data_IF_481300845652
#
_entry.id   IF_481300845652
#
_cell.length_a   1.000
_cell.length_b   1.000
_cell.length_c   1.000
_cell.angle_alpha   90.00
_cell.angle_beta   90.00
_cell.angle_gamma   90.00
#
_symmetry.space_group_name_H-M   'P 1'
#
loop_
_entity.id
_entity.type
_entity.pdbx_description
1 polymer ?
#
# COMPACT_ATOMS: atom_id res chain seq x y z
N UNK A 1 3.94 9.95 1.49
CA UNK A 1 4.97 8.63 1.22
C UNK A 1 6.54 9.08 1.24
N UNK A 2 7.14 9.09 2.41
CA UNK A 2 8.69 8.98 2.37
C UNK A 2 9.15 7.50 2.14
N UNK A 3 10.65 7.62 1.93
CA UNK A 3 10.97 6.52 1.60
C UNK A 3 11.07 5.73 3.10
N UNK A 4 11.06 6.18 4.15
CA UNK A 4 11.22 5.04 5.61
C UNK A 4 10.21 4.83 5.63
N UNK A 5 8.93 5.59 5.63
CA UNK A 5 7.39 5.05 4.98
C UNK A 5 6.94 3.75 4.39
N UNK A 6 7.83 3.75 3.42
CA UNK A 6 7.74 2.51 2.18
C UNK A 6 8.60 1.56 2.90
N UNK A 7 9.97 1.56 3.45
CA UNK A 7 10.90 0.92 4.38
C UNK A 7 9.74 0.09 5.32
N UNK A 8 9.45 1.03 5.95
CA UNK A 8 8.39 -0.05 7.31
C UNK A 8 6.89 -0.70 7.01
N UNK A 9 6.30 -0.68 6.10
CA UNK A 9 5.62 -1.34 5.26
C UNK A 9 5.80 -2.65 4.98
N UNK A 10 7.47 -2.29 4.18
CA UNK A 10 8.00 -3.92 3.41
C UNK A 10 8.86 -4.72 4.51
N UNK A 11 9.52 -4.31 5.78
CA UNK A 11 9.46 -4.74 7.17
C UNK A 11 8.34 -5.43 7.09
N UNK A 12 7.16 -4.89 7.84
CA UNK A 12 6.15 -5.23 8.38
C UNK A 12 5.76 -7.21 7.51
N UNK A 13 5.22 -6.80 6.22
CA UNK A 13 5.10 -7.57 5.33
C UNK A 13 6.37 -8.89 5.30
N UNK A 14 7.76 -8.69 5.31
CA UNK A 14 8.65 -9.46 5.75
C UNK A 14 8.35 -9.76 6.92
N UNK A 15 8.31 -9.72 7.97
CA UNK A 15 7.76 -10.33 9.00
C UNK A 15 6.95 -11.01 9.23
N UNK A 16 5.86 -10.91 8.47
CA UNK A 16 4.27 -11.26 8.37
C UNK A 16 4.85 -12.33 7.21
N UNK A 17 5.56 -12.26 6.29
CA UNK A 17 5.64 -13.44 5.31
C UNK A 17 6.93 -14.62 6.33
N UNK A 18 7.78 -14.48 6.62
CA UNK A 18 8.18 -15.23 8.12
C UNK A 18 7.72 -15.83 9.18
N UNK A 19 6.54 -14.97 9.55
CA UNK A 19 5.45 -15.60 10.70
C UNK A 19 4.83 -16.42 10.20
N UNK A 20 4.48 -16.16 8.95
CA UNK A 20 2.97 -17.21 8.02
C UNK A 20 3.46 -18.35 7.62
N UNK A 21 4.86 -18.10 7.37
CA UNK A 21 5.81 -19.23 6.23
C UNK A 21 5.14 -19.05 5.30
N UNK A 22 5.30 -18.09 4.58
CA UNK A 22 4.31 -18.36 3.42
C UNK A 22 4.94 -17.05 2.59
N UNK A 23 5.23 -17.15 1.31
CA UNK A 23 5.59 -15.78 0.44
C UNK A 23 4.51 -14.70 -0.07
N UNK A 24 4.94 -13.62 0.72
CA UNK A 24 4.06 -13.21 0.46
C UNK A 24 4.41 -11.65 -0.62
N UNK A 25 3.32 -10.93 -1.16
CA UNK A 25 3.68 -9.62 -2.03
C UNK A 25 2.89 -9.04 -1.99
N UNK A 26 2.85 -7.75 -1.74
CA UNK A 26 2.38 -6.58 -1.66
C UNK A 26 2.47 -5.87 -2.87
N UNK A 27 1.28 -4.92 -3.37
CA UNK A 27 1.26 -4.07 -4.50
C UNK A 27 0.98 -2.31 -3.91
N UNK A 28 1.65 -1.63 -3.90
CA UNK A 28 1.20 -0.12 -3.61
C UNK A 28 1.17 0.73 -4.52
N UNK A 29 -0.12 1.49 -4.27
CA UNK A 29 -0.51 2.32 -5.32
C UNK A 29 -0.58 3.66 -4.57
N UNK A 30 0.77 4.69 -4.47
CA UNK A 30 0.82 6.32 -4.64
C UNK A 30 0.15 6.75 -5.48
N UNK A 31 -1.09 7.64 -4.77
CA UNK A 31 -1.90 8.45 -5.48
C UNK A 31 -1.09 9.97 -5.28
N UNK A 32 -0.46 10.58 -6.05
CA UNK A 32 0.05 11.69 -6.03
C UNK A 32 -0.99 12.55 -5.74
N UNK A 33 -1.23 13.58 -4.84
CA UNK A 33 -2.47 15.32 -4.94
C UNK A 33 -3.33 14.82 -4.35
N UNK A 34 -3.70 13.38 -3.95
CA UNK A 34 -4.56 12.73 -2.99
C UNK A 34 -4.50 12.39 -2.11
N UNK A 35 -5.86 12.73 -1.18
CA UNK A 35 -6.07 12.84 0.19
C UNK A 35 -6.24 11.41 0.97
N UNK A 36 -6.12 11.09 2.08
CA UNK A 36 -6.48 9.95 2.87
C UNK A 36 -7.87 9.79 3.12
N UNK A 37 -8.61 8.68 2.85
CA UNK A 37 -10.25 9.08 2.47
C UNK A 37 -10.92 9.10 1.07
N UNK A 38 -10.14 9.68 0.08
CA UNK A 38 -10.64 9.78 -0.96
C UNK A 38 -10.91 8.34 -1.83
N UNK A 39 -11.03 8.63 -2.70
CA UNK A 39 -11.31 7.41 -3.65
C UNK A 39 -10.64 7.53 -5.14
N UNK A 40 -9.86 6.88 -4.69
CA UNK A 40 -8.67 6.38 -6.39
C UNK A 40 -10.29 6.73 -7.59
N UNK A 41 -9.74 7.13 -8.29
CA UNK A 41 -10.16 6.96 -10.05
C UNK A 41 -8.94 6.34 -11.03
N UNK A 42 -9.25 5.19 -10.75
CA UNK A 42 -8.41 4.04 -11.91
C UNK A 42 -9.04 4.14 -13.15
N UNK A 43 -8.58 4.31 -14.10
CA UNK A 43 -9.10 4.01 -15.69
C UNK A 43 -8.70 2.88 -16.33
N UNK A 44 -8.05 2.25 -15.47
CA UNK A 44 -8.18 0.62 -15.42
C UNK A 44 -8.97 -0.41 -15.56
N UNK A 45 -9.75 -1.30 -16.61
CA UNK A 45 -10.32 -2.25 -16.79
C UNK A 45 -9.87 -3.32 -15.37
N UNK A 46 -8.72 -3.54 -15.10
CA UNK A 46 -8.09 -4.65 -14.22
C UNK A 46 -7.94 -3.73 -12.57
N UNK A 47 -8.47 -2.59 -12.35
CA UNK A 47 -8.36 -1.50 -11.03
C UNK A 47 -9.83 -1.56 -10.79
N UNK A 48 -10.22 -1.44 -9.48
CA UNK A 48 -11.81 -1.34 -8.68
C UNK A 48 -10.85 0.08 -8.15
N UNK A 49 -12.15 0.98 -8.08
CA UNK A 49 -11.43 1.95 -6.84
C UNK A 49 -11.51 1.67 -5.86
N UNK A 50 -11.27 2.42 -4.76
CA UNK A 50 -10.98 1.88 -3.21
C UNK A 50 -10.66 3.48 -2.73
N UNK A 51 -10.69 3.43 -0.85
CA UNK A 51 -10.34 4.28 -0.61
C UNK A 51 -8.92 4.31 -0.06
N UNK A 52 -8.63 5.44 -0.57
CA UNK A 52 -6.84 5.78 -0.25
C UNK A 52 -6.95 6.02 1.57
N UNK A 53 -5.61 4.67 2.02
CA UNK A 53 -5.37 4.17 2.72
C UNK A 53 -4.53 5.48 3.47
N UNK A 54 -4.50 6.04 4.66
CA UNK A 54 -3.15 6.79 5.16
C UNK A 54 -1.59 5.74 5.56
N UNK A 55 -0.76 5.97 5.47
CA UNK A 55 0.54 5.44 6.07
C UNK A 55 0.94 6.94 6.95
N UNK A 56 0.99 6.09 8.55
CA UNK A 56 1.26 6.80 9.38
C UNK A 56 2.73 6.86 9.65
N UNK A 57 3.57 7.94 10.22
CA UNK A 57 4.91 8.03 10.72
C UNK A 57 5.38 6.66 11.65
#
# INVERSE_FOLDING_TARGET
ITIEQLEAILMDLAALAIKLNKPLSARLFPIPGKKVGEMTAFNSPYLVDCRIFGVED
#
